data_IF_477348847520
#
_entry.id   IF_477348847520
#
_cell.length_a   1.000
_cell.length_b   1.000
_cell.length_c   1.000
_cell.angle_alpha   90.00
_cell.angle_beta   90.00
_cell.angle_gamma   90.00
#
_symmetry.space_group_name_H-M   'P 1'
#
loop_
_entity.id
_entity.type
_entity.pdbx_description
1 polymer ?
#
# COMPACT_ATOMS: atom_id res chain seq x y z
N UNK A 1 -16.15 -2.59 38.39
CA UNK A 1 -15.21 -3.20 37.68
C UNK A 1 -14.94 -2.78 36.21
N UNK A 2 -15.31 -3.10 35.83
CA UNK A 2 -15.59 -2.98 33.53
C UNK A 2 -15.42 -1.15 34.08
N UNK A 3 -16.45 -0.30 34.61
CA UNK A 3 -16.36 0.89 34.54
C UNK A 3 -14.85 1.45 34.90
N UNK A 4 -14.33 0.87 36.06
CA UNK A 4 -12.45 1.27 36.10
C UNK A 4 -11.88 1.23 35.29
N UNK A 5 -11.93 -0.70 34.54
CA UNK A 5 -10.98 -0.97 33.57
C UNK A 5 -10.88 0.12 32.65
N UNK A 6 -12.37 0.42 31.95
CA UNK A 6 -12.46 1.24 31.14
C UNK A 6 -12.26 2.79 31.13
N UNK A 7 -11.68 3.24 32.53
CA UNK A 7 -11.39 4.72 32.79
C UNK A 7 -9.90 4.80 33.30
N UNK A 8 -9.54 3.25 33.29
CA UNK A 8 -7.73 3.29 33.42
C UNK A 8 -6.94 3.88 32.16
N UNK A 9 -6.24 4.76 32.58
CA UNK A 9 -5.13 5.65 31.50
C UNK A 9 -4.37 3.85 30.97
N UNK A 10 -4.06 2.88 31.48
CA UNK A 10 -3.63 1.97 30.64
C UNK A 10 -4.15 1.48 29.66
N UNK A 11 -5.31 1.67 30.15
CA UNK A 11 -6.38 1.21 29.07
C UNK A 11 -6.97 1.67 27.42
N UNK A 12 -6.33 3.19 27.91
CA UNK A 12 -6.39 3.48 26.79
C UNK A 12 -4.74 3.94 26.24
N UNK A 13 -3.65 4.06 27.18
CA UNK A 13 -2.73 4.30 26.58
C UNK A 13 -1.78 3.28 26.93
N UNK A 14 -0.96 3.23 26.08
CA UNK A 14 0.46 2.27 26.33
C UNK A 14 1.46 2.96 27.11
N UNK A 15 1.11 3.75 28.04
CA UNK A 15 2.29 4.03 29.32
C UNK A 15 3.56 3.10 29.14
N UNK A 16 4.73 3.78 29.40
CA UNK A 16 6.00 3.64 29.90
C UNK A 16 5.43 2.51 30.82
N UNK A 17 6.30 1.61 31.27
CA UNK A 17 5.88 0.49 32.41
C UNK A 17 7.11 0.20 32.75
N UNK A 18 8.34 0.75 32.51
CA UNK A 18 9.62 0.50 33.49
C UNK A 18 9.91 1.69 34.81
N UNK A 19 10.18 1.08 35.94
CA UNK A 19 10.03 2.07 36.87
C UNK A 19 12.01 2.30 37.14
N UNK A 20 12.29 1.79 35.49
CA UNK A 20 13.94 2.74 36.05
C UNK A 20 13.64 3.36 34.68
N UNK A 21 14.78 5.06 34.92
CA UNK A 21 14.57 6.00 34.55
C UNK A 21 15.37 5.61 32.96
N UNK A 22 16.86 4.92 33.43
CA UNK A 22 17.99 4.93 33.13
C UNK A 22 18.47 3.58 32.28
N UNK A 23 17.01 2.58 32.26
CA UNK A 23 16.68 1.45 31.39
C UNK A 23 16.45 2.20 29.66
N UNK A 24 17.42 1.02 29.06
CA UNK A 24 17.21 1.51 27.22
C UNK A 24 16.05 0.47 27.06
N UNK A 25 15.38 -0.18 28.08
CA UNK A 25 14.56 -1.56 27.55
C UNK A 25 13.40 -0.44 28.66
N UNK A 26 12.28 -0.08 27.62
CA UNK A 26 10.96 0.98 27.94
C UNK A 26 9.99 0.53 28.17
N UNK A 27 9.52 -0.83 27.56
CA UNK A 27 8.60 -1.83 27.71
C UNK A 27 8.30 -2.53 28.65
N UNK A 28 8.03 -3.46 29.21
CA UNK A 28 7.80 -4.59 29.44
C UNK A 28 7.07 -5.45 27.99
N UNK A 29 7.66 -7.02 28.77
CA UNK A 29 7.09 -8.14 27.58
C UNK A 29 5.51 -7.85 27.38
N UNK A 30 4.84 -7.50 28.45
CA UNK A 30 3.22 -7.60 28.57
C UNK A 30 2.99 -5.91 26.89
N UNK A 31 3.47 -5.53 27.24
CA UNK A 31 3.22 -4.16 26.05
C UNK A 31 3.93 -4.79 25.00
N UNK A 32 5.19 -5.26 24.56
CA UNK A 32 5.56 -6.13 23.90
C UNK A 32 4.34 -7.06 22.85
N UNK A 33 3.69 -7.87 23.97
CA UNK A 33 2.46 -8.85 23.56
C UNK A 33 1.03 -8.01 22.83
N UNK A 34 1.32 -6.80 23.72
CA UNK A 34 0.23 -5.88 23.12
C UNK A 34 0.60 -5.40 21.75
N UNK A 35 1.53 -4.78 21.83
CA UNK A 35 1.85 -4.42 20.42
C UNK A 35 2.13 -5.01 19.20
N UNK A 36 3.07 -6.60 19.14
CA UNK A 36 2.34 -7.22 18.17
C UNK A 36 1.01 -7.78 17.97
N UNK A 37 0.41 -8.05 19.00
CA UNK A 37 -1.08 -8.39 18.76
C UNK A 37 -2.20 -7.45 17.85
N UNK A 38 -2.10 -6.11 18.12
CA UNK A 38 -2.57 -4.97 17.38
C UNK A 38 -1.82 -5.36 16.37
N UNK A 39 -0.52 -5.16 16.34
CA UNK A 39 0.28 -4.80 14.68
C UNK A 39 -0.36 -6.13 13.89
N UNK A 40 -0.11 -7.09 14.42
CA UNK A 40 -0.33 -8.29 13.31
C UNK A 40 -2.05 -8.90 13.19
N UNK A 41 -2.79 -8.68 14.01
CA UNK A 41 -3.75 -9.46 14.73
C UNK A 41 -4.90 -8.35 14.52
N UNK A 42 -5.14 -7.28 15.13
CA UNK A 42 -5.58 -6.26 15.89
C UNK A 42 -7.03 -6.27 16.55
N UNK A 43 -6.03 -7.26 17.58
CA UNK A 43 -6.57 -7.92 18.78
C UNK A 43 -5.79 -7.73 19.36
N UNK A 44 -6.86 -8.15 21.13
CA UNK A 44 -5.62 -8.44 22.18
C UNK A 44 -4.72 -9.81 22.36
N UNK A 45 -3.37 -9.44 22.83
CA UNK A 45 -2.99 -10.80 23.14
C UNK A 45 -3.46 -11.77 23.37
N UNK A 46 -3.41 -13.33 22.60
CA UNK A 46 -3.61 -14.35 23.64
C UNK A 46 -3.02 -14.95 24.84
N UNK A 47 -3.03 -16.22 25.27
CA UNK A 47 -3.07 -16.69 26.64
C UNK A 47 -1.52 -17.51 26.11
N UNK A 48 -0.88 -17.68 24.87
CA UNK A 48 0.37 -17.99 24.30
C UNK A 48 1.21 -16.57 24.34
N UNK A 49 0.67 -15.37 24.29
CA UNK A 49 1.61 -14.18 24.17
C UNK A 49 1.59 -13.72 25.55
N UNK A 50 0.60 -14.14 26.54
CA UNK A 50 0.71 -13.28 27.53
C UNK A 50 1.68 -14.61 28.02
N UNK A 51 1.94 -15.86 28.22
CA UNK A 51 3.08 -16.60 28.67
C UNK A 51 4.03 -16.28 27.90
N UNK A 52 4.15 -15.91 27.12
CA UNK A 52 5.76 -15.03 26.59
C UNK A 52 6.16 -14.09 27.03
N UNK A 53 5.43 -13.04 27.46
CA UNK A 53 5.78 -12.08 28.12
C UNK A 53 5.89 -12.44 29.91
N UNK A 54 4.77 -13.34 30.43
CA UNK A 54 5.13 -13.79 32.01
C UNK A 54 6.44 -13.75 31.73
N UNK A 55 6.91 -14.71 30.74
CA UNK A 55 8.32 -15.60 30.95
C UNK A 55 9.83 -14.45 30.73
N UNK A 56 9.20 -13.70 30.32
CA UNK A 56 10.29 -12.33 29.75
C UNK A 56 11.26 -12.83 28.29
N UNK A 57 10.57 -14.05 27.71
CA UNK A 57 10.70 -14.40 26.20
C UNK A 57 10.84 -12.96 24.94
N UNK A 58 9.78 -11.86 25.09
CA UNK A 58 9.28 -11.12 24.42
C UNK A 58 10.54 -10.18 24.46
N UNK A 59 11.43 -9.67 25.54
CA UNK A 59 12.50 -8.86 25.35
C UNK A 59 13.44 -9.76 24.54
N UNK A 60 13.49 -10.93 24.23
CA UNK A 60 14.85 -11.77 23.71
C UNK A 60 14.27 -11.21 22.24
N UNK A 61 15.57 -11.19 21.22
CA UNK A 61 15.51 -11.01 19.64
C UNK A 61 15.22 -12.79 19.24
N UNK A 62 15.40 -13.85 20.11
CA UNK A 62 14.70 -15.03 19.49
C UNK A 62 12.87 -15.41 19.63
N UNK A 63 13.00 -14.82 20.83
CA UNK A 63 11.80 -15.00 21.37
C UNK A 63 10.82 -14.18 20.73
N UNK A 64 11.27 -12.68 20.15
CA UNK A 64 10.33 -11.73 19.59
C UNK A 64 10.10 -12.45 18.01
N UNK A 65 10.99 -13.04 17.21
CA UNK A 65 10.96 -13.45 15.93
C UNK A 65 10.30 -14.70 16.04
N UNK A 66 10.60 -15.66 17.33
CA UNK A 66 9.50 -17.01 16.93
C UNK A 66 7.89 -16.40 17.65
N UNK A 67 7.49 -15.53 18.18
CA UNK A 67 6.42 -14.88 18.54
C UNK A 67 6.16 -14.32 16.87
N UNK A 68 6.39 -13.50 16.28
CA UNK A 68 5.85 -13.16 15.03
C UNK A 68 5.70 -14.31 13.99
N UNK A 69 7.13 -15.21 13.52
CA UNK A 69 7.03 -16.04 13.26
C UNK A 69 5.44 -17.21 12.92
N UNK A 70 5.17 -17.66 14.27
CA UNK A 70 3.46 -18.28 14.70
C UNK A 70 2.78 -17.16 14.69
N UNK A 71 2.59 -15.73 15.04
CA UNK A 71 1.48 -14.99 14.84
C UNK A 71 1.25 -14.91 13.00
N UNK A 72 2.14 -14.75 12.45
CA UNK A 72 1.80 -14.71 10.83
C UNK A 72 1.37 -16.28 10.45
N UNK A 73 1.42 -16.95 10.84
CA UNK A 73 0.76 -18.37 10.36
C UNK A 73 -0.73 -18.41 11.21
N UNK A 74 -1.24 -17.72 12.17
CA UNK A 74 -2.16 -17.91 12.67
C UNK A 74 -3.46 -16.89 11.44
N UNK A 75 -4.89 -17.90 11.77
CA UNK A 75 -5.52 -17.39 10.70
C UNK A 75 -6.23 -15.53 11.32
N UNK A 76 -5.76 -15.33 12.64
CA UNK A 76 -6.13 -13.56 13.12
C UNK A 76 -5.22 -12.81 11.95
N UNK A 77 -4.24 -13.70 11.28
CA UNK A 77 -3.13 -12.67 10.70
C UNK A 77 -3.55 -12.06 9.57
N UNK A 78 -4.94 -12.63 9.00
CA UNK A 78 -5.67 -12.01 8.41
C UNK A 78 -5.95 -10.29 8.42
N UNK A 79 -5.94 -9.88 9.75
CA UNK A 79 -5.90 -8.68 9.98
C UNK A 79 -5.18 -7.51 9.54
N UNK A 80 -4.09 -8.24 8.91
CA UNK A 80 -2.71 -7.41 8.43
C UNK A 80 -3.29 -7.27 6.83
N UNK A 81 -4.08 -8.12 6.38
CA UNK A 81 -4.62 -8.08 5.32
C UNK A 81 -5.64 -6.60 4.94
N UNK A 82 -6.65 -6.81 5.70
CA UNK A 82 -7.18 -6.56 5.99
C UNK A 82 -7.29 -4.68 6.41
N UNK A 83 -6.55 -4.81 7.56
CA UNK A 83 -6.10 -2.99 8.43
C UNK A 83 -4.80 -2.82 7.42
N UNK A 84 -4.01 -3.19 7.20
CA UNK A 84 -2.78 -2.56 6.29
C UNK A 84 -2.87 -2.49 4.66
N UNK A 85 -3.33 -3.92 4.67
CA UNK A 85 -3.35 -4.22 3.23
C UNK A 85 -4.47 -3.00 2.32
N UNK A 86 -5.71 -3.02 2.84
CA UNK A 86 -6.87 -2.65 1.72
C UNK A 86 -6.09 -1.03 2.53
N UNK A 87 -5.91 -0.55 2.95
CA UNK A 87 -5.85 0.46 3.35
C UNK A 87 -4.65 1.21 2.40
N UNK A 88 -3.56 0.56 2.51
CA UNK A 88 -2.42 1.12 1.85
C UNK A 88 -2.60 0.60 0.22
N UNK A 89 -3.49 0.20 -0.14
CA UNK A 89 -4.28 -0.12 -1.59
C UNK A 89 -5.02 0.49 -2.12
N UNK A 90 -5.48 1.75 -1.09
CA UNK A 90 -6.74 2.20 -0.95
C UNK A 90 -8.08 1.30 -1.39
N UNK A 91 -8.43 0.54 -1.34
CA UNK A 91 -9.66 -0.55 -1.47
C UNK A 91 -11.05 0.09 -1.06
N UNK A 92 -10.26 0.45 0.74
CA UNK A 92 -12.04 0.94 1.13
C UNK A 92 -12.75 1.88 0.38
N UNK A 93 -11.99 2.79 -0.02
CA UNK A 93 -12.62 4.02 -0.77
C UNK A 93 -12.99 3.46 -1.82
N UNK A 94 -12.96 2.13 -2.35
CA UNK A 94 -13.82 1.61 -3.61
C UNK A 94 -15.22 1.74 -2.88
N UNK A 95 -15.92 1.88 -2.34
CA UNK A 95 -17.32 1.20 -1.58
C UNK A 95 -17.77 2.70 -1.53
N UNK A 96 -16.97 3.73 -1.73
CA UNK A 96 -17.18 4.87 -2.22
C UNK A 96 -17.51 5.69 -3.09
N UNK A 97 -17.01 5.06 -4.55
CA UNK A 97 -16.99 5.49 -5.90
C UNK A 97 -17.74 5.27 -6.47
N UNK A 98 -18.33 6.17 -7.15
CA UNK A 98 -19.81 6.82 -8.20
C UNK A 98 -19.43 7.13 -9.40
N UNK A 99 -18.77 5.73 -10.09
CA UNK A 99 -19.00 5.78 -11.25
C UNK A 99 -20.34 6.35 -12.19
N UNK A 100 -20.36 6.80 -13.31
CA UNK A 100 -21.69 7.29 -14.09
C UNK A 100 -21.92 6.18 -14.62
N UNK A 101 -23.59 5.42 -14.49
CA UNK A 101 -24.06 4.63 -14.70
C UNK A 101 -24.27 4.72 -16.25
N UNK A 102 -24.52 6.13 -16.46
CA UNK A 102 -24.26 6.55 -18.09
C UNK A 102 -23.25 5.91 -18.66
N UNK A 103 -22.17 6.29 -18.62
CA UNK A 103 -20.73 5.95 -18.90
C UNK A 103 -20.77 4.40 -18.97
N UNK A 104 -21.03 3.73 -17.36
CA UNK A 104 -20.35 2.65 -17.34
C UNK A 104 -20.94 2.02 -16.49
N UNK A 105 -22.12 1.27 -17.68
CA UNK A 105 -23.31 1.08 -17.48
C UNK A 105 -22.98 -0.63 -16.63
N UNK A 106 -21.85 -1.25 -17.01
CA UNK A 106 -21.23 -2.35 -16.40
C UNK A 106 -20.68 -2.09 -15.30
N UNK A 107 -20.72 -0.80 -14.34
CA UNK A 107 -20.14 -1.05 -13.23
C UNK A 107 -21.08 -0.87 -12.44
N UNK A 108 -21.16 -2.27 -11.70
CA UNK A 108 -22.30 -2.99 -10.62
C UNK A 108 -21.73 -3.04 -9.43
N UNK A 109 -22.46 -3.72 -8.40
CA UNK A 109 -21.97 -4.11 -6.85
C UNK A 109 -21.03 -5.35 -7.28
N UNK A 110 -21.23 -6.32 -8.61
CA UNK A 110 -20.69 -8.09 -8.80
C UNK A 110 -19.42 -7.50 -8.70
N UNK A 111 -19.15 -6.65 -9.95
CA UNK A 111 -17.82 -6.40 -10.23
C UNK A 111 -17.12 -5.40 -9.07
N UNK A 112 -17.56 -4.14 -8.60
CA UNK A 112 -16.86 -3.74 -7.59
C UNK A 112 -16.91 -4.22 -6.41
N UNK A 113 -17.21 -5.70 -6.05
CA UNK A 113 -16.54 -6.87 -4.71
C UNK A 113 -15.76 -7.37 -5.17
N UNK A 114 -15.64 -8.11 -6.45
CA UNK A 114 -14.56 -8.74 -7.27
C UNK A 114 -13.31 -7.79 -7.15
N UNK A 115 -13.27 -6.54 -7.89
CA UNK A 115 -11.94 -5.75 -7.64
C UNK A 115 -11.64 -5.62 -6.42
N UNK A 116 -12.46 -5.41 -5.57
CA UNK A 116 -11.82 -5.08 -4.02
C UNK A 116 -11.06 -6.40 -3.53
N UNK A 117 -11.60 -7.82 -3.75
CA UNK A 117 -11.50 -9.27 -3.25
C UNK A 117 -10.28 -9.62 -4.78
N UNK A 118 -9.75 -9.05 -5.26
CA UNK A 118 -8.63 -9.54 -6.16
C UNK A 118 -7.70 -8.23 -5.56
N UNK A 119 -7.09 -7.39 -5.09
CA UNK A 119 -6.86 -6.51 -4.47
C UNK A 119 -6.56 -6.88 -3.14
N UNK A 120 -7.34 -7.77 -2.68
CA UNK A 120 -7.25 -8.73 -1.07
C UNK A 120 -6.29 -9.64 -1.16
N UNK A 121 -6.51 -10.36 -2.32
CA UNK A 121 -6.16 -11.73 -2.47
C UNK A 121 -4.81 -11.36 -3.15
N UNK A 122 -4.23 -10.34 -3.86
CA UNK A 122 -2.96 -10.50 -4.21
C UNK A 122 -1.96 -9.82 -2.57
N UNK A 123 -2.56 -9.15 -2.06
CA UNK A 123 -1.88 -8.74 -0.88
C UNK A 123 -1.50 -10.01 -0.01
N UNK A 124 -3.21 -10.57 0.02
CA UNK A 124 -2.21 -11.96 0.96
C UNK A 124 -1.56 -13.42 0.64
N UNK A 125 -1.39 -13.43 -1.00
CA UNK A 125 -0.76 -14.49 -1.55
C UNK A 125 0.21 -13.93 -1.17
N UNK A 126 1.27 -12.61 -1.45
CA UNK A 126 2.33 -12.27 -0.94
C UNK A 126 2.92 -12.52 0.54
N UNK A 127 1.67 -12.07 1.54
CA UNK A 127 1.80 -12.55 2.97
C UNK A 127 1.70 -14.42 3.49
N UNK A 128 1.28 -14.81 2.51
CA UNK A 128 1.38 -16.13 2.61
C UNK A 128 2.60 -17.12 1.79
N UNK A 129 3.12 -16.24 0.83
CA UNK A 129 3.96 -17.52 -0.28
C UNK A 129 5.36 -17.26 0.34
N UNK A 130 5.53 -15.73 1.19
CA UNK A 130 7.00 -15.67 1.20
C UNK A 130 7.72 -14.83 -0.11
N UNK A 131 6.96 -14.53 -1.17
CA UNK A 131 7.69 -13.86 -2.12
C UNK A 131 8.37 -12.58 -2.09
N UNK A 132 9.52 -12.50 -2.84
CA UNK A 132 10.01 -10.99 -2.43
C UNK A 132 8.93 -9.38 -2.65
N UNK A 133 8.80 -8.65 -1.95
CA UNK A 133 7.45 -7.61 -1.97
C UNK A 133 7.98 -7.34 -3.51
N UNK A 134 9.00 -6.81 -4.40
CA UNK A 134 9.09 -6.26 -5.41
C UNK A 134 8.30 -6.54 -6.65
N UNK A 135 8.10 -8.37 -6.33
CA UNK A 135 7.25 -9.08 -7.32
C UNK A 135 6.31 -8.57 -7.01
N UNK A 136 5.36 -8.24 -6.42
CA UNK A 136 3.98 -7.44 -6.18
C UNK A 136 3.93 -6.18 -7.66
N UNK A 137 4.50 -6.07 -8.31
CA UNK A 137 4.71 -4.73 -9.43
C UNK A 137 4.22 -6.37 -10.36
N UNK A 138 4.93 -7.26 -10.60
CA UNK A 138 4.71 -8.03 -11.82
C UNK A 138 5.01 -9.48 -11.34
N UNK A 139 3.65 -10.04 -10.66
CA UNK A 139 3.95 -11.51 -10.19
C UNK A 139 3.39 -12.49 -11.53
N UNK A 140 4.03 -13.53 -11.58
CA UNK A 140 3.78 -14.55 -12.65
C UNK A 140 2.61 -15.00 -12.54
N UNK A 141 1.37 -14.58 -12.03
CA UNK A 141 0.00 -14.81 -12.08
C UNK A 141 -0.74 -13.37 -11.89
N UNK A 142 -2.17 -13.81 -11.86
CA UNK A 142 -3.47 -12.94 -11.02
C UNK A 142 -4.19 -13.51 -10.49
N UNK A 143 -5.52 -12.72 -9.88
CA UNK A 143 -6.04 -13.06 -9.23
C UNK A 143 -7.58 -12.88 -10.26
N UNK A 144 -8.25 -14.11 -10.78
CA UNK A 144 -9.62 -13.67 -11.98
C UNK A 144 -10.62 -14.92 -11.69
N UNK A 145 -11.51 -14.11 -11.75
CA UNK A 145 -13.25 -14.78 -12.04
C UNK A 145 -13.78 -14.26 -13.46
N UNK A 146 -14.85 -15.01 -13.50
CA UNK A 146 -15.42 -14.92 -15.37
C UNK A 146 -15.78 -13.10 -15.20
N UNK A 147 -16.39 -12.61 -14.02
CA UNK A 147 -16.47 -11.11 -14.15
C UNK A 147 -15.49 -10.37 -14.25
N UNK A 148 -14.55 -10.44 -13.40
CA UNK A 148 -13.32 -9.63 -14.17
C UNK A 148 -12.53 -10.11 -15.16
N UNK A 149 -12.57 -10.96 -15.57
CA UNK A 149 -12.28 -11.76 -17.24
C UNK A 149 -12.42 -11.03 -18.08
N UNK A 150 -14.08 -10.98 -18.23
CA UNK A 150 -15.31 -10.22 -18.75
C UNK A 150 -14.56 -8.32 -19.18
N UNK A 151 -14.82 -7.97 -17.39
CA UNK A 151 -14.19 -6.57 -17.49
C UNK A 151 -13.05 -6.28 -17.70
N UNK A 152 -11.89 -7.08 -18.27
CA UNK A 152 -10.30 -6.98 -18.66
C UNK A 152 -10.19 -6.94 -19.82
N UNK A 153 -11.26 -7.51 -20.33
CA UNK A 153 -11.53 -8.17 -22.17
C UNK A 153 -10.61 -9.57 -22.18
N UNK A 154 -10.89 -10.49 -21.32
CA UNK A 154 -9.79 -11.42 -21.01
C UNK A 154 -10.75 -12.50 -21.06
N UNK A 155 -10.37 -13.67 -21.55
CA UNK A 155 -11.02 -14.94 -22.22
C UNK A 155 -11.49 -15.54 -20.42
N UNK A 156 -12.81 -16.36 -20.15
CA UNK A 156 -13.47 -16.34 -19.10
C UNK A 156 -12.42 -17.73 -18.74
N UNK A 157 -12.17 -17.55 -17.03
CA UNK A 157 -11.87 -18.64 -16.32
C UNK A 157 -12.30 -19.85 -16.06
N UNK A 158 -13.91 -19.80 -15.90
CA UNK A 158 -14.69 -20.97 -15.50
C UNK A 158 -15.07 -20.94 -14.06
N UNK A 159 -14.84 -19.39 -13.54
CA UNK A 159 -15.17 -19.39 -12.04
C UNK A 159 -15.98 -18.55 -11.54
N UNK A 160 -17.14 -18.63 -10.87
CA UNK A 160 -17.45 -17.04 -9.82
C UNK A 160 -16.40 -16.70 -9.01
N UNK A 161 -15.99 -17.13 -8.47
CA UNK A 161 -14.67 -17.25 -6.95
C UNK A 161 -13.57 -16.82 -8.10
N UNK A 162 -12.91 -16.19 -7.21
CA UNK A 162 -11.37 -15.41 -7.77
C UNK A 162 -10.65 -16.53 -7.14
N UNK A 163 -9.35 -17.08 -8.94
CA UNK A 163 -9.04 -17.83 -9.41
C UNK A 163 -7.80 -17.27 -9.20
N UNK A 164 -6.30 -18.11 -8.37
CA UNK A 164 -5.14 -17.89 -8.64
C UNK A 164 -4.50 -18.47 -10.56
N UNK A 165 -4.64 -17.74 -11.08
CA UNK A 165 -4.08 -18.24 -12.55
C UNK A 165 -3.07 -17.58 -13.38
N UNK A 166 -2.27 -18.25 -13.69
CA UNK A 166 -1.22 -18.07 -14.42
C UNK A 166 -1.09 -16.64 -15.27
N UNK A 167 -0.62 -15.30 -15.55
CA UNK A 167 -0.70 -14.41 -16.23
C UNK A 167 0.84 -14.58 -17.14
N UNK A 168 0.13 -14.52 -18.46
CA UNK A 168 1.43 -14.31 -18.63
C UNK A 168 2.31 -12.83 -19.36
N UNK A 169 3.64 -12.63 -19.72
CA UNK A 169 3.89 -11.43 -19.93
C UNK A 169 3.21 -10.65 -21.33
N UNK A 170 3.09 -9.34 -20.73
CA UNK A 170 2.36 -8.74 -21.57
C UNK A 170 0.27 -8.81 -21.19
N UNK A 171 -0.30 -9.45 -20.20
CA UNK A 171 -1.09 -9.85 -19.72
C UNK A 171 -1.37 -8.97 -18.39
N UNK A 172 -2.48 -8.65 -18.23
CA UNK A 172 -3.11 -7.59 -17.07
C UNK A 172 -2.45 -8.35 -15.60
N UNK A 173 -1.54 -7.86 -14.80
CA UNK A 173 -1.06 -8.20 -13.83
C UNK A 173 -0.42 -7.58 -13.14
N UNK A 174 0.02 -7.60 -11.45
CA UNK A 174 0.71 -6.96 -10.82
C UNK A 174 -0.16 -6.14 -10.18
N UNK A 175 0.63 -4.86 -9.55
CA UNK A 175 -0.04 -3.72 -8.30
C UNK A 175 -0.65 -2.98 -9.40
N UNK A 176 0.24 -2.43 -10.39
CA UNK A 176 -0.14 -1.27 -10.88
C UNK A 176 -1.45 -1.74 -12.06
N UNK A 177 -2.16 -2.64 -12.29
CA UNK A 177 -2.96 -3.40 -12.99
C UNK A 177 -4.12 -3.20 -12.15
N UNK A 178 -4.59 -3.09 -10.93
CA UNK A 178 -5.67 -3.67 -9.95
C UNK A 178 -6.54 -2.41 -10.16
N UNK A 179 -7.86 -3.52 -10.52
CA UNK A 179 -9.10 -2.49 -10.78
C UNK A 179 -9.49 -1.42 -9.61
N UNK A 180 -9.34 -1.94 -8.40
CA UNK A 180 -9.99 -1.01 -7.33
C UNK A 180 -9.62 0.03 -6.93
N UNK A 181 -8.23 0.42 -6.86
CA UNK A 181 -6.96 1.48 -6.40
C UNK A 181 -7.22 2.63 -8.08
N UNK A 182 -6.98 1.64 -9.49
CA UNK A 182 -7.06 2.69 -10.62
C UNK A 182 -8.67 3.81 -10.18
N UNK A 183 -9.59 2.99 -10.05
CA UNK A 183 -11.48 3.23 -10.17
C UNK A 183 -11.47 4.56 -9.22
N UNK A 184 -10.85 3.82 -7.93
CA UNK A 184 -10.98 4.99 -6.40
C UNK A 184 -9.70 6.24 -6.91
N UNK A 185 -8.74 6.01 -7.72
CA UNK A 185 -8.32 7.21 -8.10
C UNK A 185 -8.79 7.72 -9.54
N UNK A 186 -9.98 7.59 -10.00
CA UNK A 186 -10.44 8.66 -11.01
C UNK A 186 -11.74 9.05 -10.64
N UNK A 187 -12.50 9.86 -11.43
CA UNK A 187 -13.89 10.51 -11.49
C UNK A 187 -15.00 9.31 -11.62
N UNK A 188 -16.02 9.96 -11.92
CA UNK A 188 -17.32 9.47 -12.01
C UNK A 188 -17.88 9.30 -13.67
N UNK A 189 -16.67 10.42 -14.36
CA UNK A 189 -16.72 10.17 -15.65
C UNK A 189 -15.80 9.34 -16.60
N UNK A 190 -14.38 9.95 -16.39
CA UNK A 190 -13.27 9.46 -16.73
C UNK A 190 -12.12 8.98 -16.00
N UNK A 191 -11.36 8.66 -16.88
CA UNK A 191 -9.88 8.46 -15.59
C UNK A 191 -9.39 9.75 -15.13
N UNK A 192 -8.05 9.54 -14.16
CA UNK A 192 -7.39 10.95 -13.56
C UNK A 192 -5.92 10.50 -14.20
N UNK A 193 -4.97 10.65 -14.55
CA UNK A 193 -3.93 10.88 -14.14
C UNK A 193 -3.13 11.40 -13.38
N UNK A 194 -3.43 12.82 -13.11
CA UNK A 194 -2.75 12.92 -11.98
C UNK A 194 -3.08 12.73 -10.40
N UNK A 195 -4.37 12.19 -10.56
CA UNK A 195 -4.90 11.42 -8.84
C UNK A 195 -3.97 10.22 -9.13
N UNK A 196 -4.23 9.26 -10.03
CA UNK A 196 -3.33 8.27 -10.29
C UNK A 196 -1.60 8.01 -9.90
N UNK A 197 -0.93 8.91 -10.54
CA UNK A 197 0.28 9.52 -10.62
C UNK A 197 0.45 10.08 -9.15
N UNK A 198 -0.29 10.72 -8.36
CA UNK A 198 0.08 10.96 -7.03
C UNK A 198 -0.42 10.03 -5.99
N UNK A 199 -1.26 9.25 -6.23
CA UNK A 199 -0.97 8.00 -5.76
C UNK A 199 0.42 7.08 -5.84
N UNK A 200 0.64 6.53 -7.10
CA UNK A 200 2.11 5.93 -7.36
C UNK A 200 3.03 6.43 -6.77
N UNK A 201 3.15 8.37 -6.64
CA UNK A 201 4.29 8.69 -6.29
C UNK A 201 4.28 8.59 -4.67
N UNK A 202 2.79 8.94 -3.74
CA UNK A 202 2.62 8.49 -2.35
C UNK A 202 2.97 6.79 -2.18
N UNK A 203 2.20 6.13 -2.55
CA UNK A 203 2.36 4.71 -2.25
C UNK A 203 3.29 4.01 -2.45
N UNK A 204 3.50 4.23 -3.59
CA UNK A 204 4.82 2.98 -4.40
C UNK A 204 6.31 3.94 -3.95
N UNK A 205 6.38 5.14 -4.15
CA UNK A 205 7.55 6.02 -4.29
C UNK A 205 8.26 6.64 -3.15
N UNK A 206 7.20 6.82 -2.50
CA UNK A 206 7.40 7.86 -0.88
C UNK A 206 7.90 8.85 -1.07
N UNK A 207 7.35 9.93 -2.14
CA UNK A 207 7.70 11.19 -2.66
C UNK A 207 6.11 11.98 -2.80
N UNK A 208 5.80 11.74 -1.74
CA UNK A 208 4.83 12.79 -1.30
C UNK A 208 4.64 13.94 -1.83
N UNK A 209 3.64 14.33 -2.92
CA UNK A 209 3.67 15.95 -3.43
C UNK A 209 2.88 16.90 -2.72
N UNK A 210 3.86 17.85 -2.28
CA UNK A 210 3.32 18.50 -1.27
C UNK A 210 1.81 19.13 -1.67
N UNK A 211 0.97 19.59 -0.89
CA UNK A 211 -0.30 20.77 -1.35
C UNK A 211 -0.11 21.92 -2.02
N UNK A 212 -0.51 21.99 -2.95
CA UNK A 212 -0.82 23.45 -3.68
C UNK A 212 -0.51 24.49 -3.16
N UNK A 213 0.73 25.69 -3.24
CA UNK A 213 0.29 26.96 -2.59
C UNK A 213 -1.23 27.20 -2.43
N UNK A 214 -1.03 27.85 -1.15
CA UNK A 214 -2.25 28.59 -0.71
C UNK A 214 -2.71 30.21 -1.63
N UNK A 215 -3.92 29.65 -1.75
CA UNK A 215 -4.59 31.42 -2.83
C UNK A 215 -4.12 31.12 -3.94
N UNK A 216 -4.11 30.12 -4.84
CA UNK A 216 -3.72 29.12 -6.15
C UNK A 216 -5.16 29.14 -6.60
N UNK A 217 -5.86 29.97 -7.32
CA UNK A 217 -7.48 29.41 -7.80
C UNK A 217 -6.95 28.75 -9.33
N UNK A 218 -7.38 27.47 -8.19
CA UNK A 218 -6.76 25.95 -9.85
C UNK A 218 -7.91 25.78 -10.46
N UNK A 219 -8.43 26.54 -11.59
CA UNK A 219 -9.25 25.55 -12.58
C UNK A 219 -9.46 24.32 -11.99
N UNK A 220 -10.20 23.10 -12.14
CA UNK A 220 -10.08 22.05 -12.55
C UNK A 220 -9.62 21.81 -14.02
N UNK A 221 -8.49 20.77 -14.04
CA UNK A 221 -8.21 20.53 -15.65
C UNK A 221 -9.41 20.02 -16.08
N UNK A 222 -10.64 20.31 -17.23
CA UNK A 222 -11.41 20.08 -17.57
C UNK A 222 -10.84 19.15 -18.95
N UNK A 223 -11.01 17.09 -18.59
CA UNK A 223 -10.53 16.75 -19.38
C UNK A 223 -11.90 16.55 -20.50
N UNK A 224 -11.77 16.61 -21.57
CA UNK A 224 -12.33 16.82 -22.93
C UNK A 224 -12.34 17.94 -24.02
N UNK A 225 -12.99 17.32 -24.98
CA UNK A 225 -12.91 18.39 -26.04
C UNK A 225 -11.68 17.48 -27.34
N UNK A 226 -11.31 18.40 -28.21
CA UNK A 226 -10.56 17.50 -29.21
C UNK A 226 -8.86 16.99 -28.91
N UNK A 227 -8.63 18.07 -27.35
CA UNK A 227 -7.08 17.59 -27.44
C UNK A 227 -7.15 16.90 -26.86
N UNK A 228 -6.16 15.59 -26.62
CA UNK A 228 -5.34 14.36 -25.78
C UNK A 228 -5.34 14.61 -24.98
N UNK A 229 -5.09 13.73 -23.78
CA UNK A 229 -5.36 13.66 -22.00
C UNK A 229 -3.36 13.99 -22.34
N UNK A 230 -2.99 13.76 -23.33
CA UNK A 230 -0.85 14.06 -23.00
C UNK A 230 -1.49 16.15 -23.37
N UNK A 231 -1.95 16.34 -23.93
CA UNK A 231 -1.24 17.87 -24.45
C UNK A 231 -2.24 18.65 -23.40
N UNK A 232 -3.43 18.29 -23.15
CA UNK A 232 -3.99 19.16 -21.66
C UNK A 232 -2.88 19.37 -20.29
N UNK A 233 -2.34 17.97 -20.00
CA UNK A 233 -1.10 17.89 -19.18
C UNK A 233 0.32 18.80 -19.38
N UNK A 234 0.51 18.68 -20.57
CA UNK A 234 1.56 19.52 -21.07
C UNK A 234 1.42 20.94 -21.09
N UNK A 235 0.02 21.34 -21.70
CA UNK A 235 -0.35 22.73 -21.21
C UNK A 235 -0.61 22.73 -20.21
N UNK A 236 -0.79 22.19 -19.12
CA UNK A 236 -1.04 22.30 -17.72
C UNK A 236 0.33 22.90 -17.30
N UNK A 237 0.98 21.97 -17.40
CA UNK A 237 2.39 21.89 -16.96
C UNK A 237 3.76 23.09 -17.51
N UNK A 238 2.87 23.92 -18.87
CA UNK A 238 3.65 25.14 -18.97
C UNK A 238 3.82 25.79 -17.87
N UNK A 239 3.23 26.63 -17.50
CA UNK A 239 3.00 27.03 -15.95
C UNK A 239 4.04 26.50 -14.81
N UNK A 240 5.49 26.97 -14.70
CA UNK A 240 6.32 26.68 -14.06
C UNK A 240 5.80 26.67 -12.34
N UNK A 241 4.80 27.29 -12.09
CA UNK A 241 3.97 26.93 -10.65
C UNK A 241 3.27 25.26 -10.66
N UNK A 242 2.63 25.26 -11.88
CA UNK A 242 2.04 23.67 -11.74
C UNK A 242 3.27 22.74 -12.07
N UNK A 243 4.57 23.16 -13.01
CA UNK A 243 5.23 22.57 -13.32
C UNK A 243 6.01 21.65 -11.94
N UNK A 244 6.02 22.32 -10.97
CA UNK A 244 6.65 21.87 -9.82
C UNK A 244 6.44 20.72 -9.00
N UNK A 245 5.31 20.98 -9.11
CA UNK A 245 4.42 19.47 -8.84
C UNK A 245 3.87 18.34 -9.56
N UNK A 246 3.72 18.53 -10.75
CA UNK A 246 3.21 18.01 -11.67
C UNK A 246 4.03 16.98 -12.64
N UNK A 247 5.08 17.72 -12.91
CA UNK A 247 6.23 17.20 -13.70
C UNK A 247 6.63 15.35 -13.40
N UNK A 248 6.21 15.12 -12.51
CA UNK A 248 6.96 13.30 -12.13
C UNK A 248 5.25 12.99 -12.14
N UNK A 249 4.30 13.28 -11.18
CA UNK A 249 2.49 13.37 -11.35
C UNK A 249 2.24 13.09 -12.49
N UNK A 250 1.77 13.83 -13.77
CA UNK A 250 1.85 13.51 -15.15
C UNK A 250 2.14 12.47 -15.59
N UNK A 251 3.69 12.44 -15.85
CA UNK A 251 4.27 11.36 -16.44
C UNK A 251 3.84 10.16 -15.72
N UNK A 252 3.79 9.72 -14.29
CA UNK A 252 3.55 8.53 -13.09
C UNK A 252 2.19 7.86 -14.17
N UNK A 253 1.21 8.93 -14.24
CA UNK A 253 -0.21 8.90 -14.29
C UNK A 253 -0.20 9.04 -15.83
N UNK A 254 0.26 9.11 -16.67
CA UNK A 254 0.05 8.95 -18.73
C UNK A 254 0.45 7.62 -18.72
N UNK A 255 1.30 6.62 -18.07
CA UNK A 255 1.20 5.48 -18.01
C UNK A 255 0.34 4.36 -17.50
N UNK A 256 -0.82 4.62 -17.15
CA UNK A 256 -1.81 3.96 -16.91
C UNK A 256 -3.07 4.63 -17.52
N UNK A 257 -2.73 5.55 -18.24
CA UNK A 257 -4.22 5.81 -19.25
C UNK A 257 -4.54 4.98 -19.90
N UNK A 258 -4.03 3.99 -20.05
CA UNK A 258 -4.18 2.92 -21.17
C UNK A 258 -5.76 2.08 -20.15
N UNK A 259 -6.10 2.47 -19.13
CA UNK A 259 -7.14 1.68 -17.91
C UNK A 259 -7.78 3.21 -18.09
N UNK A 260 -9.47 2.96 -18.59
CA UNK A 260 -11.05 4.08 -18.36
C UNK A 260 -10.91 3.96 -17.12
N UNK A 261 -11.81 5.22 -16.18
CA UNK A 261 -12.16 5.41 -15.00
C UNK A 261 -12.67 4.14 -14.43
N UNK A 262 -13.02 3.25 -14.38
CA UNK A 262 -13.19 2.11 -14.18
C UNK A 262 -12.53 1.13 -14.34
N UNK A 263 -11.46 1.08 -14.63
CA UNK A 263 -10.32 0.46 -15.00
C UNK A 263 -10.18 -0.24 -15.55
N UNK A 264 -11.57 -0.46 -16.90
CA UNK A 264 -11.21 -1.10 -17.76
C UNK A 264 -9.68 -0.61 -19.29
N UNK A 265 -9.15 -1.90 -19.65
CA UNK A 265 -8.74 -1.80 -20.82
C UNK A 265 -9.04 -1.19 -22.10
N UNK A 266 -9.02 0.19 -22.54
CA UNK A 266 -8.60 1.11 -23.29
C UNK A 266 -7.84 0.33 -24.74
N UNK A 267 -8.82 0.12 -26.05
CA UNK A 267 -8.25 -0.38 -27.00
C UNK A 267 -8.30 0.72 -28.14
N UNK A 268 -8.15 2.00 -27.77
CA UNK A 268 -7.76 2.95 -28.98
C UNK A 268 -6.37 3.07 -29.32
N UNK A 269 -6.11 3.29 -30.36
CA UNK A 269 -5.30 2.94 -31.39
C UNK A 269 -4.17 4.32 -31.03
N UNK A 270 -5.23 5.47 -30.80
CA UNK A 270 -4.16 6.92 -30.64
C UNK A 270 -3.68 7.06 -28.88
N UNK A 271 -3.99 5.96 -28.61
CA UNK A 271 -3.39 5.90 -26.90
C UNK A 271 -1.97 6.14 -26.91
N UNK A 272 -1.85 7.39 -25.90
CA UNK A 272 0.11 7.81 -26.34
C UNK A 272 -0.03 7.55 -24.26
N UNK A 273 0.75 6.44 -24.39
CA UNK A 273 1.06 6.45 -22.68
C UNK A 273 2.79 6.40 -22.30
N UNK A 274 3.28 6.99 -23.27
CA UNK A 274 4.97 7.14 -23.27
C UNK A 274 5.22 8.05 -22.31
N UNK A 275 6.19 7.53 -21.01
CA UNK A 275 6.51 8.36 -19.89
C UNK A 275 7.80 8.76 -20.25
N UNK A 276 8.32 9.86 -19.87
CA UNK A 276 9.83 10.08 -19.47
C UNK A 276 10.07 10.27 -17.84
N UNK A 277 10.60 10.27 -17.17
CA UNK A 277 10.77 10.34 -15.58
C UNK A 277 12.19 11.80 -15.86
N UNK A 278 11.70 12.33 -14.62
CA UNK A 278 12.43 13.44 -14.67
C UNK A 278 14.56 12.86 -14.71
N UNK A 279 14.79 11.85 -14.04
CA UNK A 279 16.06 11.44 -14.15
C UNK A 279 16.35 10.89 -15.63
N UNK A 280 15.44 10.53 -16.77
CA UNK A 280 15.98 10.66 -18.35
C UNK A 280 15.17 8.70 -18.43
N UNK A 281 14.40 8.30 -17.61
CA UNK A 281 13.94 6.95 -17.45
C UNK A 281 12.56 6.86 -18.26
N UNK A 282 12.74 6.14 -19.34
CA UNK A 282 11.35 6.14 -20.30
C UNK A 282 10.70 4.63 -20.26
N UNK A 283 9.11 4.58 -20.33
CA UNK A 283 8.67 3.34 -20.15
C UNK A 283 7.38 4.32 -20.81
N UNK A 284 6.19 2.89 -21.32
CA UNK A 284 5.12 2.85 -22.44
C UNK A 284 4.00 2.05 -21.38
N UNK A 285 3.28 2.48 -20.98
CA UNK A 285 2.26 1.84 -20.00
C UNK A 285 2.36 1.65 -18.89
N UNK A 286 1.76 0.13 -17.88
CA UNK A 286 1.67 0.37 -17.05
C UNK A 286 2.26 -1.10 -16.43
N UNK A 287 2.56 -1.60 -17.23
CA UNK A 287 3.47 -3.03 -17.50
C UNK A 287 5.46 -2.72 -17.26
N UNK A 288 5.13 -1.47 -18.13
CA UNK A 288 6.54 -1.30 -18.29
C UNK A 288 7.40 -0.15 -17.21
N UNK A 289 5.97 0.55 -16.71
CA UNK A 289 6.25 1.57 -15.36
C UNK A 289 6.44 0.59 -14.10
N UNK A 290 5.85 -0.89 -14.24
CA UNK A 290 6.17 -1.85 -12.91
C UNK A 290 7.47 -2.50 -13.06
N UNK A 291 8.04 -2.80 -14.37
CA UNK A 291 9.29 -3.49 -14.39
C UNK A 291 10.32 -2.51 -13.99
N UNK A 292 10.28 -0.93 -14.18
CA UNK A 292 11.02 -0.18 -13.68
C UNK A 292 11.48 -0.03 -12.31
N UNK A 293 10.27 -0.01 -11.58
CA UNK A 293 10.32 -0.14 -10.36
C UNK A 293 10.26 -1.46 -9.23
N UNK A 294 10.08 -3.00 -10.59
CA UNK A 294 10.71 -3.92 -10.03
C UNK A 294 11.91 -4.47 -9.40
N UNK A 295 12.80 -3.52 -10.74
CA UNK A 295 14.38 -3.74 -10.35
C UNK A 295 15.32 -2.99 -9.17
N UNK A 296 13.90 -2.15 -8.86
CA UNK A 296 14.95 -0.94 -8.10
C UNK A 296 14.22 -1.06 -6.43
N UNK A 297 15.14 -0.45 -5.70
CA UNK A 297 15.19 -0.70 -4.29
C UNK A 297 13.81 0.38 -3.64
N UNK A 298 13.57 1.48 -4.53
CA UNK A 298 12.32 2.12 -4.45
C UNK A 298 11.29 1.70 -3.85
N UNK A 299 10.66 0.83 -4.10
CA UNK A 299 9.22 0.75 -4.29
C UNK A 299 9.43 -0.18 -2.89
N UNK A 300 10.30 -1.16 -2.40
CA UNK A 300 10.39 -1.65 -1.47
C UNK A 300 10.62 -0.81 -0.31
N UNK A 301 11.78 -0.24 -0.76
CA UNK A 301 12.15 0.88 0.49
C UNK A 301 10.69 1.50 1.11
N UNK A 302 9.71 1.87 0.12
CA UNK A 302 8.65 2.40 0.61
C UNK A 302 7.67 1.72 1.26
N UNK A 303 7.46 0.44 0.74
CA UNK A 303 6.45 -0.39 1.10
C UNK A 303 6.92 -0.62 2.57
N UNK A 304 7.78 -0.58 3.03
CA UNK A 304 8.91 -0.72 4.42
C UNK A 304 8.33 0.61 5.33
N UNK A 305 8.72 1.71 4.76
CA UNK A 305 8.11 2.62 5.31
C UNK A 305 6.42 3.42 5.93
N UNK A 306 5.74 2.68 4.70
CA UNK A 306 4.21 2.57 5.13
C UNK A 306 4.00 2.07 5.82
N UNK A 307 4.65 0.44 5.89
CA UNK A 307 3.94 -0.80 7.30
C UNK A 307 5.10 -0.27 8.48
N UNK A 308 6.33 0.47 8.26
CA UNK A 308 6.77 0.55 9.66
C UNK A 308 5.72 1.61 10.37
N UNK A 309 5.33 2.72 9.64
CA UNK A 309 4.38 3.75 10.35
C UNK A 309 2.97 3.53 10.54
N UNK A 310 2.40 2.01 9.88
CA UNK A 310 1.19 0.94 10.09
C UNK A 310 1.65 0.58 11.59
N UNK A 311 2.95 -0.18 11.63
CA UNK A 311 2.80 -0.90 12.56
C UNK A 311 3.31 -0.31 14.11
N UNK A 312 3.49 1.44 13.95
CA UNK A 312 3.49 1.82 14.98
C UNK A 312 2.70 2.86 15.61
N UNK A 313 1.68 2.81 14.25
CA UNK A 313 0.50 3.54 14.67
C UNK A 313 0.71 5.30 14.39
N UNK A 314 1.86 5.75 14.14
CA UNK A 314 2.21 7.48 13.88
C UNK A 314 3.07 7.10 12.64
N UNK A 315 2.91 8.34 12.35
CA UNK A 315 3.86 9.09 10.88
C UNK A 315 5.44 8.66 11.82
N UNK A 316 6.38 8.46 10.57
CA UNK A 316 7.77 8.47 10.99
C UNK A 316 8.56 9.95 11.22
N UNK A 317 9.44 9.64 11.97
CA UNK A 317 10.23 10.58 12.31
C UNK A 317 11.54 10.87 11.96
N UNK A 318 12.51 11.65 12.50
CA UNK A 318 13.88 12.03 11.72
C UNK A 318 14.66 10.91 12.77
N UNK A 319 14.40 10.38 13.81
CA UNK A 319 15.18 9.57 14.67
C UNK A 319 14.98 8.19 13.98
N UNK A 320 13.70 8.04 13.27
CA UNK A 320 13.46 6.60 12.68
C UNK A 320 14.15 6.17 11.15
N UNK A 321 14.68 6.99 10.80
CA UNK A 321 15.57 7.40 9.53
C UNK A 321 17.07 6.06 9.53
N UNK A 322 17.69 6.45 10.48
CA UNK A 322 18.60 4.85 10.74
C UNK A 322 18.13 3.50 10.49
N UNK A 323 17.13 3.59 11.39
CA UNK A 323 16.84 1.83 11.50
C UNK A 323 15.73 1.80 9.82
N UNK A 324 14.83 3.15 9.32
CA UNK A 324 14.62 2.10 7.98
C UNK A 324 15.66 2.31 6.97
N UNK A 325 17.16 2.92 6.67
CA UNK A 325 18.49 2.81 6.20
C UNK A 325 18.37 0.98 6.29
N UNK A 326 18.48 0.67 7.28
CA UNK A 326 19.14 -0.61 8.24
C UNK A 326 18.14 -1.77 7.51
N UNK A 327 16.47 -1.50 7.51
CA UNK A 327 15.44 -2.42 7.12
C UNK A 327 15.44 -1.95 5.64
N UNK A 328 15.22 -1.12 4.49
CA UNK A 328 15.88 -1.10 3.48
C UNK A 328 17.14 -1.97 2.92
N UNK A 329 18.38 -1.91 3.46
CA UNK A 329 19.70 -2.98 3.33
C UNK A 329 19.13 -4.17 3.55
N UNK A 330 18.27 -4.18 4.48
CA UNK A 330 18.05 -6.11 4.61
C UNK A 330 17.28 -6.43 3.47
N UNK A 331 15.82 -5.53 3.79
CA UNK A 331 15.30 -6.29 2.50
C UNK A 331 15.87 -6.54 1.01
N UNK A 332 16.77 -5.26 0.58
CA UNK A 332 17.40 -5.34 -0.77
C UNK A 332 18.42 -6.66 -0.57
N UNK A 333 18.82 -7.16 0.77
CA UNK A 333 19.97 -8.12 0.83
C UNK A 333 19.75 -9.58 1.08
N UNK A 334 18.74 -9.28 1.94
CA UNK A 334 17.93 -11.25 2.17
C UNK A 334 16.73 -11.87 0.83
N UNK A 335 15.62 -12.32 1.34
CA UNK A 335 14.67 -12.66 0.79
C UNK A 335 13.71 -11.70 0.25
N UNK A 336 13.55 -10.32 1.00
CA UNK A 336 12.70 -8.99 0.79
C UNK A 336 11.57 -9.81 0.89
N UNK A 337 10.83 -10.53 1.77
CA UNK A 337 9.58 -10.75 1.63
C UNK A 337 8.93 -10.17 2.90
N UNK A 338 7.30 -10.35 3.32
CA UNK A 338 6.73 -9.60 3.96
C UNK A 338 6.68 -9.93 5.48
N UNK A 339 7.35 -11.03 5.58
CA UNK A 339 8.05 -12.10 6.95
C UNK A 339 8.97 -11.34 7.50
N UNK A 340 10.30 -11.31 6.26
CA UNK A 340 11.02 -11.08 6.94
C UNK A 340 11.19 -9.28 7.51
N UNK A 341 10.45 -8.55 6.38
CA UNK A 341 10.13 -6.96 6.97
C UNK A 341 9.39 -6.92 8.15
N UNK A 342 8.51 -7.58 8.27
CA UNK A 342 7.60 -7.26 9.35
C UNK A 342 8.43 -7.97 10.81
N UNK A 343 9.36 -8.87 10.64
CA UNK A 343 10.34 -9.24 11.92
C UNK A 343 11.04 -8.28 11.77
N UNK A 344 11.56 -7.65 10.67
CA UNK A 344 12.79 -6.27 10.77
C UNK A 344 12.29 -5.31 11.94
N UNK A 345 11.38 -4.85 11.19
CA UNK A 345 10.36 -4.19 12.01
C UNK A 345 10.34 -4.32 13.30
N UNK A 346 9.85 -5.15 13.74
CA UNK A 346 9.48 -5.34 15.37
C UNK A 346 10.66 -5.20 16.34
N UNK A 347 11.76 -6.04 15.22
CA UNK A 347 13.47 -5.42 16.05
C UNK A 347 13.70 -3.93 15.96
N UNK A 348 13.05 -3.03 15.61
CA UNK A 348 13.70 -1.94 15.77
C UNK A 348 13.64 -0.97 16.97
N UNK A 349 14.31 -0.11 17.61
CA UNK A 349 14.04 0.56 18.84
C UNK A 349 12.99 0.85 18.74
N UNK A 350 12.19 2.03 17.67
CA UNK A 350 10.84 2.25 17.86
C UNK A 350 9.92 1.96 18.32
N UNK A 351 10.00 0.19 18.15
CA UNK A 351 8.93 -0.68 18.11
C UNK A 351 8.83 -1.39 19.54
N UNK A 352 10.51 -1.51 19.97
CA UNK A 352 10.62 -2.05 21.28
C UNK A 352 10.91 -1.49 22.67
N UNK A 353 11.30 0.03 22.50
CA UNK A 353 11.27 1.28 22.91
C UNK A 353 11.25 2.53 22.19
N UNK A 354 9.32 2.58 22.52
CA UNK A 354 8.91 3.94 21.93
C UNK A 354 9.58 5.16 22.38
N UNK A 355 10.46 5.97 21.57
CA UNK A 355 11.03 7.42 22.21
C UNK A 355 9.85 8.08 22.57
N UNK A 356 10.55 9.25 23.75
CA UNK A 356 9.59 9.80 24.99
C UNK A 356 8.49 11.02 23.99
N UNK A 357 7.64 11.13 24.23
CA UNK A 357 6.78 12.51 23.60
C UNK A 357 7.79 13.28 23.59
N UNK A 358 7.97 13.61 22.58
CA UNK A 358 8.43 15.09 22.50
C UNK A 358 7.84 16.14 23.18
N UNK A 359 8.18 16.80 24.07
CA UNK A 359 7.83 18.18 24.92
C UNK A 359 6.87 19.09 23.81
N UNK A 360 5.91 19.79 24.15
CA UNK A 360 5.11 20.82 22.66
C UNK A 360 6.07 21.77 22.47
#
# INVERSE_FOLDING_TARGET
VMRAVMLSPKFFYRARTTADEDSEAWLDDYVLASRLSYFLWSSMPDDRLFEMAEDGRLSTDEGLSEAVAWMLEDDKAHALVDGFGEQWLSVRHLANASPSPELFPEFDESLRAAMAQESTLLFEDFLESGAPVATMLEPGFAYRNDRLAEHYGLPPVGSAELLRVPAAEGERQGLLSLSAWLTTQSDAEHSSPIRRGRWLSDRLLCTPVPPPPAGLDIPPVEFGGDETVREQLEKHRSDPTCAACHSLLDVLGIGLEEFDGVARTRLDEDLDTLGELPDGRSFEGAAELASLYAGDSTFSSCLSQKLYSYALGRPIRTQDLPALDELSARVASESGDLHLLIDAIVHTPAFRSPAPLEEP
#
